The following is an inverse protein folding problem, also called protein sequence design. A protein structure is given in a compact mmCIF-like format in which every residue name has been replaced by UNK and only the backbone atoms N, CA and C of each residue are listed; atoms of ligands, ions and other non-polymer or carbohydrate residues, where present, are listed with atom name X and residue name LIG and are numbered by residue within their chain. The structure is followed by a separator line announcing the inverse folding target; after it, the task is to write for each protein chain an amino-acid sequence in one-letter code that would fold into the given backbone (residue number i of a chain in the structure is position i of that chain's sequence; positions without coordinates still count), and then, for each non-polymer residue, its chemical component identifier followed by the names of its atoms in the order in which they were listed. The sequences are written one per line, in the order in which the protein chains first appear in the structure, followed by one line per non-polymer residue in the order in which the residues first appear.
data_IF_551426683155
#
_entry.id   IF_551426683155
#
_cell.length_a   1.000
_cell.length_b   1.000
_cell.length_c   1.000
_cell.angle_alpha   90.00
_cell.angle_beta   90.00
_cell.angle_gamma   90.00
#
_symmetry.space_group_name_H-M   'P 1'
#
loop_
_entity.id
_entity.type
_entity.pdbx_description
1 polymer ?
#
# COMPACT_ATOMS: atom_id res chain seq x y z
N UNK A 1 13.15 -7.11 6.86
CA UNK A 1 11.55 -7.48 6.12
C UNK A 1 11.44 -8.20 6.52
N UNK A 2 10.10 -8.87 6.25
CA UNK A 2 8.93 -9.86 6.55
C UNK A 2 9.01 -10.73 5.90
N UNK A 3 9.23 -11.86 6.00
CA UNK A 3 9.10 -12.56 4.71
C UNK A 3 7.57 -12.54 4.09
N UNK A 4 7.33 -13.39 3.05
CA UNK A 4 5.80 -13.29 2.35
C UNK A 4 4.96 -14.27 3.29
N UNK A 5 5.77 -15.56 3.53
CA UNK A 5 5.20 -16.51 4.55
C UNK A 5 4.32 -15.81 6.18
N UNK A 6 5.17 -14.84 6.77
CA UNK A 6 4.63 -14.12 7.97
C UNK A 6 4.06 -12.84 7.15
N UNK A 7 4.03 -12.17 5.91
CA UNK A 7 2.56 -11.63 6.19
C UNK A 7 1.57 -12.17 5.57
N UNK A 8 1.54 -13.21 4.72
CA UNK A 8 -0.26 -14.43 4.55
C UNK A 8 -0.12 -14.55 6.12
N UNK A 9 0.72 -15.50 6.98
CA UNK A 9 0.39 -15.85 8.21
C UNK A 9 -0.40 -14.13 8.99
N UNK A 10 0.00 -13.17 9.05
CA UNK A 10 -0.37 -11.60 9.98
C UNK A 10 -2.12 -11.54 8.66
N UNK A 11 -2.19 -11.89 8.22
CA UNK A 11 -3.70 -11.68 6.85
C UNK A 11 -4.79 -12.92 7.41
N UNK A 12 -4.06 -13.92 8.21
CA UNK A 12 -4.76 -14.78 8.41
C UNK A 12 -5.32 -16.15 7.35
N UNK A 13 -4.24 -16.21 6.24
CA UNK A 13 -3.54 -16.89 5.03
C UNK A 13 -2.82 -17.88 5.72
N UNK A 14 -3.30 -19.37 5.39
CA UNK A 14 -1.89 -20.72 5.85
C UNK A 14 -0.56 -20.13 5.05
N UNK A 15 0.35 -19.98 5.43
CA UNK A 15 1.74 -19.98 4.45
C UNK A 15 1.96 -21.15 4.38
N UNK A 16 1.61 -22.66 4.59
CA UNK A 16 1.52 -23.86 4.87
C UNK A 16 1.19 -24.50 3.87
N UNK A 17 -0.47 -24.32 3.37
CA UNK A 17 -1.40 -24.81 2.45
C UNK A 17 -0.66 -25.35 1.26
N UNK A 18 -1.59 -26.12 1.23
CA UNK A 18 -1.36 -26.91 -0.59
C UNK A 18 -1.61 -25.66 -1.62
N UNK A 19 -2.56 -24.38 -0.97
CA UNK A 19 -2.83 -23.49 -2.36
C UNK A 19 -1.61 -22.34 -1.95
N UNK A 20 -0.26 -22.76 -1.76
CA UNK A 20 0.72 -21.49 -1.96
C UNK A 20 1.53 -22.17 -3.04
N UNK A 21 1.90 -21.34 -3.82
CA UNK A 21 2.69 -21.20 -5.30
C UNK A 21 3.53 -19.69 -4.95
N UNK A 22 5.15 -20.25 -5.64
CA UNK A 22 5.76 -19.28 -5.89
C UNK A 22 6.56 -19.53 -7.08
N UNK A 23 6.66 -18.53 -7.87
CA UNK A 23 7.15 -18.59 -9.33
C UNK A 23 8.32 -18.64 -9.39
N UNK A 24 9.39 -18.44 -10.54
CA UNK A 24 10.62 -18.51 -10.83
C UNK A 24 10.97 -17.10 -10.36
N UNK A 25 10.26 -15.99 -10.36
CA UNK A 25 10.42 -14.69 -10.04
C UNK A 25 10.95 -14.59 -8.81
N UNK A 26 9.98 -15.16 -7.79
CA UNK A 26 9.98 -15.14 -6.42
C UNK A 26 8.62 -14.43 -6.05
N UNK A 27 7.81 -14.28 -6.80
CA UNK A 27 6.29 -14.34 -6.57
C UNK A 27 5.74 -15.37 -5.88
N UNK A 28 5.07 -14.88 -4.68
CA UNK A 28 4.23 -15.79 -4.03
C UNK A 28 2.92 -15.06 -3.71
N UNK A 29 2.28 -16.76 -4.07
CA UNK A 29 0.27 -16.32 -4.21
C UNK A 29 0.19 -17.69 -3.37
N UNK A 30 -0.81 -16.80 -2.35
CA UNK A 30 -1.94 -17.91 -1.28
C UNK A 30 -3.09 -17.69 -1.69
N UNK A 31 -3.97 -19.02 -1.96
CA UNK A 31 -5.18 -18.87 -2.73
C UNK A 31 -5.92 -19.86 -1.46
N UNK A 32 -7.06 -19.13 -1.11
CA UNK A 32 -7.79 -19.66 -0.17
C UNK A 32 -9.70 -18.80 -0.24
N UNK A 33 -10.44 -19.62 0.41
CA UNK A 33 -11.95 -19.36 0.04
C UNK A 33 -11.83 -18.10 0.17
N UNK A 34 -12.32 -17.53 -1.17
CA UNK A 34 -13.02 -15.83 -1.69
C UNK A 34 -11.63 -14.62 -1.88
N UNK A 35 -10.11 -15.12 -1.48
CA UNK A 35 -8.93 -14.21 -1.72
C UNK A 35 -8.22 -14.84 -2.40
N UNK A 36 -7.30 -14.10 -3.02
CA UNK A 36 -6.10 -14.34 -3.49
C UNK A 36 -5.15 -13.50 -2.95
N UNK A 37 -3.82 -13.48 -2.57
CA UNK A 37 -2.97 -13.08 -1.98
C UNK A 37 -1.95 -13.39 -2.75
N UNK A 38 -1.21 -11.89 -3.15
CA UNK A 38 -0.08 -12.20 -4.14
C UNK A 38 1.42 -11.21 -3.54
N UNK A 39 2.03 -11.78 -3.28
CA UNK A 39 3.37 -10.79 -2.54
C UNK A 39 4.42 -11.11 -3.61
N UNK A 40 4.95 -10.02 -4.30
CA UNK A 40 5.49 -9.96 -5.83
C UNK A 40 7.00 -9.87 -4.67
N UNK A 41 8.38 -10.29 -5.55
CA UNK A 41 9.84 -10.41 -5.10
C UNK A 41 10.20 -8.79 -4.59
N UNK A 42 9.34 -7.90 -5.59
CA UNK A 42 10.07 -6.40 -5.46
C UNK A 42 9.15 -5.64 -4.69
N UNK A 43 8.22 -6.41 -3.80
CA UNK A 43 7.76 -6.19 -2.09
C UNK A 43 6.17 -4.99 -2.92
N UNK A 44 5.80 -5.85 -3.69
CA UNK A 44 3.89 -5.17 -3.90
C UNK A 44 3.24 -6.43 -3.24
N UNK A 45 2.56 -6.09 -2.75
CA UNK A 45 1.38 -6.39 -1.82
C UNK A 45 -0.19 -6.58 -2.69
N UNK A 46 -0.84 -7.67 -3.10
CA UNK A 46 -2.18 -7.28 -3.82
C UNK A 46 -3.13 -8.36 -3.02
N UNK A 47 -4.34 -7.80 -2.69
CA UNK A 47 -5.18 -8.71 -1.95
C UNK A 47 -6.11 -8.91 -3.13
N UNK A 48 -6.97 -9.55 -3.48
CA UNK A 48 -8.16 -9.79 -4.70
C UNK A 48 -8.80 -10.83 -4.26
N UNK A 49 -10.26 -10.58 -4.18
CA UNK A 49 -11.63 -11.29 -3.86
C UNK A 49 -11.39 -11.96 -5.42
N UNK A 50 -11.88 -12.94 -4.86
CA UNK A 50 -12.56 -14.40 -6.00
C UNK A 50 -13.40 -14.42 -6.45
N UNK A 51 -14.61 -14.38 -6.06
CA UNK A 51 -15.70 -14.28 -6.01
C UNK A 51 -17.33 -13.18 -5.83
N UNK A 52 -16.34 -12.22 -5.41
CA UNK A 52 -17.26 -10.77 -4.93
C UNK A 52 -17.97 -10.93 -3.81
N UNK A 53 -18.10 -12.47 -2.88
CA UNK A 53 -18.98 -12.51 -2.16
C UNK A 53 -18.69 -12.54 -0.31
N UNK A 54 -17.15 -13.04 -0.91
CA UNK A 54 -16.58 -13.09 0.82
C UNK A 54 -16.50 -11.57 1.50
N UNK A 55 -17.11 -12.44 2.72
CA UNK A 55 -16.73 -11.26 4.05
C UNK A 55 -15.67 -11.69 5.00
N UNK A 56 -14.43 -12.00 4.82
CA UNK A 56 -13.47 -11.60 5.29
C UNK A 56 -13.01 -10.66 5.66
N UNK A 57 -12.89 -9.79 4.84
CA UNK A 57 -12.44 -8.26 5.01
C UNK A 57 -13.41 -7.56 4.69
N UNK A 58 -13.77 -6.67 6.06
CA UNK A 58 -15.29 -6.29 5.21
C UNK A 58 -15.26 -4.94 6.55
N UNK A 59 -15.67 -3.89 6.27
CA UNK A 59 -15.59 -2.94 6.88
C UNK A 59 -18.02 -3.04 7.84
N UNK A 60 -17.61 -2.33 8.83
CA UNK A 60 -18.74 -2.20 9.83
C UNK A 60 -20.40 -2.14 8.37
N UNK A 61 -19.72 -1.09 7.92
CA UNK A 61 -20.85 -0.32 6.90
C UNK A 61 -20.43 -0.18 6.05
N UNK A 62 -21.42 0.04 4.48
CA UNK A 62 -20.77 0.78 3.65
C UNK A 62 -20.65 2.80 3.54
N UNK A 63 -20.38 2.78 4.85
CA UNK A 63 -20.93 4.28 4.98
C UNK A 63 -18.56 5.04 4.68
N UNK A 64 -18.70 6.04 4.45
CA UNK A 64 -17.27 6.18 3.98
C UNK A 64 -16.12 6.38 5.38
N UNK A 65 -16.74 6.61 6.51
CA UNK A 65 -15.79 6.15 7.94
C UNK A 65 -15.91 5.49 8.30
N UNK A 66 -16.48 4.20 7.86
CA UNK A 66 -16.57 2.55 8.13
C UNK A 66 -15.98 2.32 7.77
N UNK A 67 -15.30 2.63 5.77
CA UNK A 67 -14.89 1.69 4.52
C UNK A 67 -13.30 2.55 4.95
N UNK A 68 -13.12 3.73 5.33
CA UNK A 68 -12.00 4.48 5.91
C UNK A 68 -11.28 3.96 7.52
N UNK A 69 -11.78 3.27 8.39
CA UNK A 69 -11.49 2.84 9.61
C UNK A 69 -10.90 1.34 8.99
N UNK A 70 -11.96 0.31 8.17
CA UNK A 70 -11.64 -0.98 7.71
C UNK A 70 -10.13 -0.59 7.20
N UNK A 71 -10.11 0.08 5.74
CA UNK A 71 -8.55 0.62 5.23
C UNK A 71 -7.35 0.84 6.40
N UNK A 72 -7.46 1.36 7.26
CA UNK A 72 -6.31 1.53 8.09
C UNK A 72 -6.35 0.62 8.89
N UNK A 73 -6.92 -0.04 9.14
CA UNK A 73 -6.66 -1.38 10.07
C UNK A 73 -6.11 -2.74 9.63
N UNK A 74 -6.68 -2.62 8.10
CA UNK A 74 -5.97 -3.39 7.11
C UNK A 74 -4.70 -3.37 7.01
N UNK A 75 -4.03 -1.89 6.69
CA UNK A 75 -2.63 -1.37 6.75
C UNK A 75 -1.88 -1.45 7.63
N UNK A 76 -2.78 -0.98 9.06
CA UNK A 76 -2.32 -1.09 9.87
C UNK A 76 -1.23 -2.77 10.32
N UNK A 77 -2.38 -3.63 10.26
CA UNK A 77 -2.12 -4.94 10.71
C UNK A 77 -0.72 -5.62 9.42
N UNK A 78 -1.22 -4.79 8.35
CA UNK A 78 0.11 -5.35 7.05
C UNK A 78 1.43 -4.98 7.60
N UNK A 79 1.59 -3.69 7.61
CA UNK A 79 2.73 -2.78 8.07
C UNK A 79 2.80 -2.60 9.38
N UNK A 80 2.49 -3.36 10.42
CA UNK A 80 3.07 -3.63 12.30
C UNK A 80 3.89 -4.46 12.21
N UNK A 81 4.87 -4.05 12.78
CA UNK A 81 6.59 -4.75 12.87
C UNK A 81 7.75 -3.73 12.16
N UNK A 82 6.96 -3.08 11.13
CA UNK A 82 7.82 -2.71 10.35
C UNK A 82 8.92 -1.17 11.28
N UNK A 83 10.09 -0.92 11.24
CA UNK A 83 10.53 -0.07 11.55
C UNK A 83 10.84 0.78 10.75
N UNK A 84 10.13 1.24 9.84
CA UNK A 84 9.99 2.54 9.09
C UNK A 84 9.32 3.73 9.71
N UNK A 85 9.84 4.66 9.49
CA UNK A 85 9.69 6.40 9.85
C UNK A 85 8.48 6.62 9.23
N UNK A 86 8.51 5.86 7.74
CA UNK A 86 7.47 6.90 7.17
C UNK A 86 5.88 6.06 7.33
N UNK A 87 4.85 7.00 7.33
CA UNK A 87 3.40 5.80 7.90
C UNK A 87 2.75 6.37 6.24
N UNK A 88 1.77 5.38 6.33
CA UNK A 88 0.25 5.53 5.59
C UNK A 88 -0.51 6.33 5.93
N UNK A 89 -0.87 7.49 5.24
CA UNK A 89 -2.15 8.59 5.28
C UNK A 89 -3.41 8.47 4.33
N UNK A 90 -4.39 8.69 4.46
CA UNK A 90 -5.65 8.61 3.43
C UNK A 90 -5.47 10.13 2.67
N UNK A 91 -4.83 9.95 1.46
CA UNK A 91 -5.43 11.01 0.90
C UNK A 91 -6.13 11.45 -0.29
N UNK A 92 -6.74 10.26 -0.54
CA UNK A 92 -8.26 10.65 -1.11
C UNK A 92 -8.69 9.50 -1.20
N UNK A 93 -10.39 9.84 -1.22
CA UNK A 93 -11.06 9.05 -1.20
C UNK A 93 -12.08 8.90 -2.92
N UNK A 94 -12.01 8.08 -3.43
CA UNK A 94 -12.65 7.96 -5.03
C UNK A 94 -13.90 7.39 -4.74
N UNK A 95 -14.83 7.58 -5.91
CA UNK A 95 -16.20 6.62 -6.08
C UNK A 95 -15.84 6.40 -7.33
N UNK A 96 -16.35 5.13 -7.60
CA UNK A 96 -16.16 4.87 -9.03
C UNK A 96 -16.86 3.52 -9.22
N UNK A 97 -18.30 4.46 -9.49
CA UNK A 97 -19.43 3.69 -9.84
C UNK A 97 -20.24 3.21 -8.14
N UNK A 98 -20.77 1.67 -8.17
CA UNK A 98 -20.54 1.39 -7.08
C UNK A 98 -19.69 0.94 -6.30
N UNK A 99 -18.37 1.11 -6.65
CA UNK A 99 -17.39 0.86 -5.66
C UNK A 99 -16.39 1.84 -4.98
N UNK A 100 -16.12 2.30 -3.92
CA UNK A 100 -15.44 3.03 -3.39
C UNK A 100 -13.77 2.77 -2.73
N UNK A 101 -13.03 4.02 -3.69
CA UNK A 101 -11.10 3.29 -3.26
C UNK A 101 -10.73 4.73 -2.43
N UNK A 102 -9.90 4.03 -1.36
CA UNK A 102 -9.76 4.68 -0.78
C UNK A 102 -7.70 4.72 -0.83
N UNK A 103 -7.49 5.70 -1.07
CA UNK A 103 -5.72 5.68 -1.44
C UNK A 103 -5.31 6.63 -0.04
N UNK A 104 -4.18 6.15 -0.60
CA UNK A 104 -2.97 6.07 0.68
C UNK A 104 -2.09 6.37 0.32
N UNK A 105 -0.78 7.50 0.94
CA UNK A 105 0.20 7.74 0.17
C UNK A 105 0.95 8.03 1.87
N UNK A 106 2.51 7.27 1.43
CA UNK A 106 3.70 7.44 2.64
C UNK A 106 4.10 8.85 2.74
N UNK A 107 4.12 9.25 4.18
CA UNK A 107 4.63 10.52 4.40
C UNK A 107 5.89 10.35 5.38
N UNK A 108 6.40 10.93 5.31
CA UNK A 108 8.04 11.13 6.41
C UNK A 108 8.17 12.44 6.50
N UNK A 109 7.96 12.56 7.92
CA UNK A 109 8.25 14.12 8.85
C UNK A 109 7.27 15.11 7.98
N UNK A 110 6.14 14.80 7.38
CA UNK A 110 4.84 15.43 7.11
C UNK A 110 5.35 15.99 5.70
N UNK A 111 5.96 15.21 4.78
CA UNK A 111 6.42 15.05 3.34
C UNK A 111 5.86 13.98 2.39
N UNK A 112 5.28 14.36 1.79
CA UNK A 112 4.39 13.13 0.75
C UNK A 112 5.85 12.13 0.22
N UNK A 113 6.01 11.10 0.19
CA UNK A 113 6.27 10.19 -0.42
C UNK A 113 6.04 9.51 -1.63
N UNK A 114 6.40 9.49 -2.86
CA UNK A 114 5.66 8.78 -3.83
C UNK A 114 6.69 7.17 -4.17
N UNK A 115 6.43 6.07 -3.96
CA UNK A 115 7.15 5.52 -4.53
C UNK A 115 6.89 5.09 -6.23
N UNK A 116 7.89 4.84 -6.85
CA UNK A 116 7.80 4.81 -8.50
C UNK A 116 6.75 3.89 -9.03
N UNK A 117 5.70 3.00 -8.27
CA UNK A 117 4.93 2.26 -8.58
C UNK A 117 3.57 3.55 -8.04
N UNK A 118 3.31 4.75 -8.33
CA UNK A 118 2.30 5.28 -8.10
C UNK A 118 2.09 5.64 -6.46
N UNK A 119 0.74 5.18 -6.19
CA UNK A 119 0.00 5.18 -4.67
C UNK A 119 1.04 4.31 -3.58
N UNK A 120 1.32 4.58 -2.51
CA UNK A 120 1.80 3.83 -1.37
C UNK A 120 0.45 2.79 -1.31
N UNK A 121 -0.54 2.57 -1.34
CA UNK A 121 -1.61 1.67 -1.23
C UNK A 121 -2.74 2.10 -1.86
N UNK A 122 -3.79 1.33 -2.21
CA UNK A 122 -5.17 1.47 -2.51
C UNK A 122 -6.34 0.37 -1.89
N UNK A 123 -7.19 0.67 -1.20
CA UNK A 123 -8.13 -0.18 -0.95
C UNK A 123 -9.60 -0.13 -1.43
N UNK A 124 -10.13 -0.80 -2.28
CA UNK A 124 -11.12 -0.69 -3.46
C UNK A 124 -11.99 -1.96 -2.12
N UNK A 125 -13.69 -1.62 -2.12
CA UNK A 125 -14.77 -1.93 -1.43
C UNK A 125 -16.12 -1.52 -2.60
N UNK A 126 -16.61 -2.99 -2.35
CA UNK A 126 -17.81 -3.06 -3.28
C UNK A 126 -18.86 -3.37 -1.90
N UNK A 127 -19.78 -2.10 -1.79
CA UNK A 127 -20.67 -1.66 -0.32
C UNK A 127 -19.64 -1.95 0.75
N UNK A 128 -19.54 -2.71 1.79
CA UNK A 128 -18.26 -2.64 3.05
C UNK A 128 -17.30 -3.82 2.80
N UNK A 129 -17.36 -4.34 1.50
CA UNK A 129 -16.84 -5.63 1.34
C UNK A 129 -15.52 -5.22 0.67
N UNK A 130 -14.08 -5.34 1.35
CA UNK A 130 -12.55 -5.33 0.24
C UNK A 130 -12.83 -5.81 -0.41
N UNK A 131 -13.25 -5.68 -2.13
CA UNK A 131 -12.56 -6.69 -3.07
C UNK A 131 -11.20 -6.96 -3.80
N UNK A 132 -10.38 -5.48 -3.27
CA UNK A 132 -8.67 -5.53 -3.64
C UNK A 132 -8.38 -4.24 -2.66
N UNK A 133 -7.06 -4.96 -2.25
CA UNK A 133 -6.42 -3.78 -2.15
C UNK A 133 -4.87 -4.57 -2.35
N UNK A 134 -4.37 -3.24 -2.68
CA UNK A 134 -2.87 -3.16 -3.32
C UNK A 134 -1.64 -2.36 -1.81
N UNK A 135 -0.92 -2.67 -1.91
CA UNK A 135 0.05 -1.95 -1.39
C UNK A 135 1.66 -1.95 -1.59
N UNK A 136 2.11 -0.93 -1.91
CA UNK A 136 3.80 -1.10 -2.07
C UNK A 136 4.45 -1.23 -0.60
N UNK A 137 5.28 -2.45 -0.41
CA UNK A 137 6.05 -2.49 0.77
C UNK A 137 6.99 -2.26 0.67
N UNK A 138 7.08 -0.51 1.03
CA UNK A 138 8.19 0.27 1.28
C UNK A 138 8.75 0.93 2.73
N UNK A 139 9.84 0.14 3.05
CA UNK A 139 10.35 0.98 4.08
C UNK A 139 11.33 2.54 3.43
N UNK A 140 10.31 3.21 4.64
CA UNK A 140 11.66 4.99 4.09
C UNK A 140 11.88 5.15 5.57
N UNK A 141 13.47 5.20 5.45
CA UNK A 141 14.11 5.64 7.00
C UNK A 141 14.53 7.51 6.70
N UNK A 142 14.53 8.04 7.89
CA UNK A 142 15.27 9.37 7.74
C UNK A 142 17.08 8.82 7.80
N UNK A 143 17.78 9.33 6.73
CA UNK A 143 18.84 9.18 7.22
C UNK A 143 19.60 10.16 7.48
N UNK A 144 20.78 10.19 8.44
CA UNK A 144 21.69 10.92 9.37
C UNK A 144 22.63 11.90 8.29
N UNK A 145 22.27 11.50 7.01
CA UNK A 145 22.95 12.36 5.68
C UNK A 145 22.40 13.32 5.30
N UNK A 146 22.29 14.67 5.67
CA UNK A 146 21.69 15.87 5.50
C UNK A 146 22.19 16.33 4.14
N UNK A 147 21.01 15.64 3.01
CA UNK A 147 20.78 16.15 2.06
C UNK A 147 20.03 17.88 1.80
N UNK A 148 20.89 19.22 1.47
CA UNK A 148 20.58 20.18 1.18
C UNK A 148 19.77 20.47 -0.09
N UNK A 149 18.36 20.20 0.20
CA UNK A 149 17.65 20.91 -0.81
C UNK A 149 17.20 22.56 -0.82
N UNK A 150 17.63 22.68 -2.17
CA UNK A 150 17.47 24.33 -2.34
C UNK A 150 15.80 24.76 -2.61
N UNK A 151 15.27 25.93 -2.04
CA UNK A 151 14.03 26.72 -2.16
C UNK A 151 13.71 26.28 -3.81
N UNK A 152 12.99 26.63 -4.74
CA UNK A 152 12.95 26.61 -5.95
C UNK A 152 13.46 28.28 -6.21
N UNK A 153 13.23 28.87 -5.40
CA UNK A 153 13.93 30.56 -5.73
C UNK A 153 15.60 30.44 -5.91
N UNK A 154 15.67 29.45 -4.70
CA UNK A 154 17.56 29.72 -4.89
C UNK A 154 17.82 28.21 -5.98
N UNK A 155 17.40 27.68 -6.46
CA UNK A 155 17.24 26.78 -7.33
C UNK A 155 17.58 27.59 -8.67
N UNK A 156 16.64 28.32 -8.75
CA UNK A 156 16.39 29.14 -10.21
C UNK A 156 17.42 30.60 -10.21
N UNK A 157 18.06 30.80 -9.05
CA UNK A 157 19.12 31.48 -8.84
C UNK A 157 20.56 31.12 -9.20
N UNK A 158 20.83 29.46 -9.24
CA UNK A 158 22.16 29.15 -9.59
C UNK A 158 21.96 28.69 -11.07
N UNK A 159 21.43 28.59 -11.49
CA UNK A 159 21.41 28.13 -12.47
C UNK A 159 21.67 28.84 -13.68
N UNK A 160 22.96 28.79 -14.44
CA UNK A 160 23.61 29.71 -15.08
C UNK A 160 22.70 30.44 -16.06
N UNK A 161 23.14 31.72 -16.64
CA UNK A 161 22.69 32.57 -17.23
C UNK A 161 22.68 31.89 -18.61
N UNK A 162 21.23 31.96 -19.27
CA UNK A 162 21.87 31.22 -21.13
C UNK A 162 21.23 29.67 -20.58
N UNK A 163 21.52 28.72 -19.04
CA UNK A 163 21.13 28.10 -19.38
C UNK A 163 19.69 27.93 -19.15
N UNK A 164 18.95 28.86 -19.09
CA UNK A 164 17.22 28.99 -19.12
C UNK A 164 17.03 28.05 -18.07
N UNK A 165 16.89 28.37 -16.87
CA UNK A 165 16.16 27.14 -16.22
C UNK A 165 15.07 27.52 -16.58
N UNK A 166 15.69 26.97 -17.22
CA UNK A 166 14.25 26.61 -17.55
C UNK A 166 13.35 27.35 -16.64
#
# INVERSE_FOLDING_TARGET
ARSADTLAATLGFNPYGDARYTDDAGNTTYTETGYVLSISAAGELTLRSDDGQVTRFRAVSGEESDLVECARSLLSTITSGSAADARLYLTELQKDGAETVCIFDYFLNGIPVYPAGGHGAEIRFSGASVVQARLLLRAYTLTTQTVSVLPPAQAAAILPEGSELG
#
